data_IF_284926034245
#
_entry.id   IF_284926034245
#
_cell.length_a   1.000
_cell.length_b   1.000
_cell.length_c   1.000
_cell.angle_alpha   90.00
_cell.angle_beta   90.00
_cell.angle_gamma   90.00
#
_symmetry.space_group_name_H-M   'P 1'
#
loop_
_entity.id
_entity.type
_entity.pdbx_description
1 polymer ?
#
# COMPACT_ATOMS: atom_id res chain seq x y z
N UNK A 1 -14.19 -0.60 16.08
CA UNK A 1 -15.24 -0.97 14.60
C UNK A 1 -14.53 -0.07 13.37
N UNK A 2 -15.22 0.28 12.71
CA UNK A 2 -14.96 0.84 11.45
C UNK A 2 -15.32 2.01 11.42
N UNK A 3 -16.49 2.65 11.85
CA UNK A 3 -16.16 4.03 12.36
C UNK A 3 -15.62 4.49 13.48
N UNK A 4 -14.67 3.82 14.29
CA UNK A 4 -13.76 3.92 15.65
C UNK A 4 -12.79 4.51 14.60
N UNK A 5 -12.20 3.63 13.43
CA UNK A 5 -10.79 3.42 12.84
C UNK A 5 -11.74 4.57 11.49
N UNK A 6 -12.20 5.03 11.47
CA UNK A 6 -12.59 6.10 10.98
C UNK A 6 -12.47 7.64 11.20
N UNK A 7 -12.92 7.95 12.47
CA UNK A 7 -13.24 8.56 13.72
C UNK A 7 -11.31 8.97 14.00
N UNK A 8 -10.31 7.88 14.38
CA UNK A 8 -8.90 8.05 14.21
C UNK A 8 -8.12 8.62 13.21
N UNK A 9 -8.74 7.80 11.73
CA UNK A 9 -7.94 8.59 10.73
C UNK A 9 -8.24 10.04 10.44
N UNK A 10 -9.40 10.50 10.89
CA UNK A 10 -10.06 12.09 10.70
C UNK A 10 -9.20 12.53 11.55
N UNK A 11 -8.85 12.19 12.49
CA UNK A 11 -8.40 13.37 14.26
C UNK A 11 -7.24 12.96 13.72
N UNK A 12 -6.23 12.25 13.14
CA UNK A 12 -5.08 12.38 12.65
C UNK A 12 -4.91 13.33 11.39
N UNK A 13 -5.85 13.71 10.89
CA UNK A 13 -5.52 14.49 9.49
C UNK A 13 -6.11 13.98 8.06
N UNK A 14 -6.42 12.60 8.38
CA UNK A 14 -6.32 12.17 7.20
C UNK A 14 -7.92 12.33 6.73
N UNK A 15 -8.35 12.90 5.16
CA UNK A 15 -9.24 13.26 4.35
C UNK A 15 -10.08 11.77 3.84
N UNK A 16 -9.12 10.69 3.27
CA UNK A 16 -9.50 10.00 2.99
C UNK A 16 -9.03 8.69 2.51
N UNK A 17 -9.46 7.74 2.28
CA UNK A 17 -8.45 6.29 2.93
C UNK A 17 -9.22 5.37 1.29
N UNK A 18 -8.44 4.14 1.22
CA UNK A 18 -8.78 3.37 0.15
C UNK A 18 -8.54 2.11 0.81
N UNK A 19 -10.04 1.56 1.33
CA UNK A 19 -9.68 0.38 1.81
C UNK A 19 -9.41 -0.40 1.37
N UNK A 20 -8.53 -1.79 1.91
CA UNK A 20 -7.92 -2.57 1.41
C UNK A 20 -7.82 -3.81 1.28
N UNK A 21 -9.15 -4.69 1.86
CA UNK A 21 -9.19 -6.09 2.49
C UNK A 21 -8.05 -6.93 1.64
N UNK A 22 -7.69 -7.77 2.77
CA UNK A 22 -6.89 -8.99 2.10
C UNK A 22 -7.61 -9.77 1.54
N UNK A 23 -7.05 -9.93 0.05
CA UNK A 23 -7.67 -11.16 -0.91
C UNK A 23 -6.86 -12.21 -1.38
N UNK A 24 -7.08 -13.16 -2.22
CA UNK A 24 -6.57 -14.03 -3.03
C UNK A 24 -5.81 -14.76 -1.96
N UNK A 25 -5.44 -14.97 -0.83
CA UNK A 25 -5.23 -15.86 -0.10
C UNK A 25 -5.94 -17.51 -0.14
N UNK A 26 -4.55 -18.23 -0.08
CA UNK A 26 -4.48 -20.03 -0.58
C UNK A 26 -5.66 -20.72 -0.14
N UNK A 27 -6.01 -20.46 1.25
CA UNK A 27 -7.44 -20.85 2.44
C UNK A 27 -8.57 -20.40 2.38
N UNK A 28 -8.51 -19.11 2.09
CA UNK A 28 -10.34 -18.48 2.26
C UNK A 28 -11.05 -18.24 1.03
N UNK A 29 -12.18 -18.28 1.53
CA UNK A 29 -13.36 -17.51 0.61
C UNK A 29 -12.91 -16.00 0.57
N UNK A 30 -12.12 -15.92 -0.94
CA UNK A 30 -11.30 -14.79 -1.21
C UNK A 30 -12.90 -13.49 -1.44
N UNK A 31 -12.61 -12.20 -0.70
CA UNK A 31 -13.47 -11.24 -1.44
C UNK A 31 -13.34 -11.20 -2.61
N UNK A 32 -14.35 -10.93 -3.79
CA UNK A 32 -14.13 -10.79 -5.13
C UNK A 32 -14.48 -8.68 -5.10
N UNK A 33 -13.79 -8.58 -6.54
CA UNK A 33 -14.36 -7.04 -6.73
C UNK A 33 -15.61 -6.70 -6.45
N UNK A 34 -16.75 -7.71 -6.85
CA UNK A 34 -17.77 -6.99 -6.22
C UNK A 34 -18.23 -6.74 -5.02
N UNK A 35 -17.93 -7.95 -4.22
CA UNK A 35 -18.04 -7.89 -2.88
C UNK A 35 -17.82 -6.52 -2.16
N UNK A 36 -16.14 -6.43 -2.49
CA UNK A 36 -15.68 -5.09 -1.81
C UNK A 36 -16.04 -3.81 -2.30
N UNK A 37 -16.78 -3.82 -3.38
CA UNK A 37 -18.13 -2.58 -3.89
C UNK A 37 -18.94 -2.56 -2.83
N UNK A 38 -19.76 -3.65 -2.76
CA UNK A 38 -20.87 -3.68 -1.52
C UNK A 38 -20.47 -3.18 -0.04
N UNK A 39 -19.49 -3.53 0.32
CA UNK A 39 -18.68 -3.40 1.37
C UNK A 39 -18.38 -1.60 2.08
N UNK A 40 -18.17 -1.33 0.70
CA UNK A 40 -17.25 -0.16 0.78
C UNK A 40 -18.96 0.94 0.67
N UNK A 41 -19.89 0.33 -0.06
CA UNK A 41 -21.07 1.47 -0.28
C UNK A 41 -21.85 1.10 1.16
N UNK A 42 -21.83 -0.21 1.53
CA UNK A 42 -22.72 -0.33 3.32
C UNK A 42 -21.78 0.70 4.28
N UNK A 43 -20.09 0.71 4.24
CA UNK A 43 -19.44 1.65 5.18
C UNK A 43 -19.76 3.18 4.80
N UNK A 44 -19.84 3.37 3.60
CA UNK A 44 -20.29 4.83 3.42
C UNK A 44 -21.57 5.15 3.90
N UNK A 45 -22.40 4.59 3.61
CA UNK A 45 -23.97 4.79 4.16
C UNK A 45 -23.53 5.05 5.81
N UNK A 46 -22.79 4.00 6.46
CA UNK A 46 -22.72 3.91 8.31
C UNK A 46 -21.83 4.89 8.32
N UNK A 47 -20.92 5.76 7.67
CA UNK A 47 -20.28 7.37 7.81
C UNK A 47 -21.03 8.27 7.49
N UNK A 48 -21.95 8.08 6.71
CA UNK A 48 -22.86 9.30 6.46
C UNK A 48 -23.96 9.81 7.61
N UNK A 49 -24.60 8.25 8.12
CA UNK A 49 -25.20 8.15 9.57
C UNK A 49 -24.85 8.71 10.67
N UNK A 50 -23.27 8.56 10.98
CA UNK A 50 -22.69 8.25 12.08
C UNK A 50 -22.11 10.14 11.53
N UNK A 51 -22.72 10.90 10.54
CA UNK A 51 -21.56 12.24 10.48
C UNK A 51 -20.29 12.35 10.65
N UNK A 52 -19.41 11.12 10.00
CA UNK A 52 -17.94 11.02 9.50
C UNK A 52 -17.89 11.44 8.42
N UNK A 53 -17.17 12.72 7.84
CA UNK A 53 -16.80 13.19 6.65
C UNK A 53 -15.89 12.39 6.12
N UNK A 54 -15.44 11.25 6.03
CA UNK A 54 -14.28 10.14 5.59
C UNK A 54 -14.38 10.06 4.56
N UNK A 55 -13.71 9.73 3.56
CA UNK A 55 -13.92 9.61 2.08
C UNK A 55 -13.76 8.17 2.12
N UNK A 56 -14.18 7.31 1.52
CA UNK A 56 -13.94 6.16 1.53
C UNK A 56 -13.78 5.09 0.10
N UNK A 57 -12.65 4.99 -0.45
CA UNK A 57 -12.03 3.80 -1.90
C UNK A 57 -12.02 2.59 -1.39
N UNK A 58 -12.72 2.00 -2.53
CA UNK A 58 -12.37 -0.01 -2.45
C UNK A 58 -11.15 0.01 -3.42
N UNK A 59 -10.23 -0.74 -3.13
CA UNK A 59 -9.62 -1.17 -3.16
C UNK A 59 -9.11 -2.88 -2.44
N UNK A 60 -7.79 -3.37 -2.99
CA UNK A 60 -7.42 -4.99 -2.49
C UNK A 60 -6.34 -5.26 -2.23
N UNK A 61 -5.71 -5.18 -0.92
CA UNK A 61 -4.23 -6.17 -0.64
C UNK A 61 -4.67 -7.44 -1.15
N UNK A 62 -3.78 -7.69 -2.51
CA UNK A 62 -3.82 -8.68 -3.20
C UNK A 62 -2.75 -9.11 -3.07
N UNK A 63 -2.85 -10.98 -2.37
CA UNK A 63 -1.86 -11.85 -2.17
C UNK A 63 -1.30 -12.29 -3.18
N UNK A 64 0.03 -11.82 -3.59
CA UNK A 64 0.21 -12.15 -5.26
C UNK A 64 0.58 -13.73 -4.95
N UNK A 65 0.06 -14.41 -5.84
CA UNK A 65 0.42 -15.61 -7.06
C UNK A 65 0.19 -16.09 -8.60
N UNK A 66 0.61 -17.19 -9.04
CA UNK A 66 0.90 -17.31 -10.23
C UNK A 66 -0.91 -16.77 -11.27
N UNK A 67 -1.89 -16.73 -10.77
CA UNK A 67 -2.80 -16.72 -11.03
C UNK A 67 -3.44 -14.88 -10.74
N UNK A 68 -2.40 -14.07 -9.97
CA UNK A 68 -2.95 -12.55 -10.07
C UNK A 68 -3.43 -12.03 -11.11
N UNK A 69 -2.34 -12.61 -12.37
CA UNK A 69 -2.27 -10.91 -13.63
C UNK A 69 -4.08 -11.83 -14.35
N UNK A 70 -4.09 -13.06 -14.30
CA UNK A 70 -5.11 -13.52 -15.08
C UNK A 70 -6.44 -13.32 -14.30
N UNK A 71 -6.67 -13.17 -13.01
CA UNK A 71 -7.49 -12.27 -11.98
C UNK A 71 -7.96 -11.30 -11.93
N UNK A 72 -6.90 -10.69 -11.87
CA UNK A 72 -6.72 -9.08 -12.27
C UNK A 72 -7.94 -8.80 -13.97
N UNK A 73 -7.35 -9.42 -14.68
CA UNK A 73 -7.78 -9.48 -16.33
C UNK A 73 -8.95 -9.57 -16.05
N UNK A 74 -9.59 -10.63 -15.68
CA UNK A 74 -11.28 -11.62 -15.74
C UNK A 74 -11.94 -10.06 -14.19
N UNK A 75 -11.74 -9.25 -14.12
CA UNK A 75 -12.34 -8.19 -13.22
C UNK A 75 -12.56 -8.99 -12.15
N UNK A 76 -12.00 -10.08 -11.32
CA UNK A 76 -11.82 -11.07 -10.14
C UNK A 76 -11.57 -10.26 -9.46
N UNK A 77 -10.35 -9.46 -9.29
CA UNK A 77 -9.82 -8.93 -8.20
C UNK A 77 -9.36 -7.15 -8.63
N UNK A 78 -9.36 -6.71 -7.48
CA UNK A 78 -9.89 -4.72 -7.84
C UNK A 78 -8.77 -4.20 -7.64
N UNK A 79 -8.36 -2.98 -8.25
CA UNK A 79 -7.45 -1.86 -8.00
C UNK A 79 -7.71 -1.22 -6.89
N UNK A 80 -6.69 -0.21 -6.76
CA UNK A 80 -7.44 0.70 -6.02
C UNK A 80 -7.60 2.13 -6.47
N UNK A 81 -9.23 1.89 -5.82
CA UNK A 81 -10.12 3.08 -6.61
C UNK A 81 -9.67 2.71 -8.28
N UNK A 82 -10.22 1.43 -8.67
CA UNK A 82 -10.25 1.19 -9.99
C UNK A 82 -9.46 1.93 -10.92
N UNK A 83 -8.14 2.46 -10.29
CA UNK A 83 -6.76 2.94 -11.05
C UNK A 83 -6.10 1.86 -11.60
N UNK A 84 -4.90 2.20 -12.21
CA UNK A 84 -4.07 0.93 -12.66
C UNK A 84 -3.08 0.96 -11.58
N UNK A 85 -3.17 0.87 -10.62
CA UNK A 85 -2.38 0.73 -9.34
C UNK A 85 -3.18 -0.46 -8.21
N UNK A 86 -2.69 -1.97 -8.94
CA UNK A 86 -2.96 -3.11 -7.27
C UNK A 86 -2.00 -3.09 -6.52
N UNK A 87 -2.62 -2.87 -5.37
CA UNK A 87 -1.72 -3.15 -4.58
C UNK A 87 -0.96 -5.11 -4.01
N UNK A 88 -0.23 -4.90 -4.31
CA UNK A 88 0.26 -6.82 -4.09
C UNK A 88 1.36 -6.73 -2.79
N UNK A 89 0.97 -7.56 -1.68
CA UNK A 89 1.56 -7.86 -0.97
C UNK A 89 2.06 -9.74 -1.19
N UNK A 90 3.06 -10.28 -0.78
CA UNK A 90 3.75 -11.66 -0.87
C UNK A 90 3.90 -12.32 0.37
N UNK A 91 4.10 -13.23 0.59
CA UNK A 91 4.83 -14.07 1.57
C UNK A 91 6.04 -13.76 2.20
N UNK A 92 5.92 -13.62 3.60
CA UNK A 92 7.36 -12.74 4.14
C UNK A 92 8.87 -13.57 3.87
N UNK A 93 8.19 -15.08 3.63
CA UNK A 93 9.69 -15.93 3.37
C UNK A 93 9.84 -16.18 2.00
N UNK A 94 11.18 -16.42 1.90
CA UNK A 94 11.84 -17.10 0.43
C UNK A 94 10.89 -17.08 -0.68
N UNK A 95 10.28 -15.64 -1.25
CA UNK A 95 9.61 -16.28 -2.69
C UNK A 95 10.30 -15.02 -3.17
N UNK A 96 11.19 -14.26 -2.85
CA UNK A 96 12.06 -13.57 -4.37
C UNK A 96 11.71 -13.61 -5.81
N UNK A 97 11.88 -14.52 -6.52
CA UNK A 97 11.83 -15.47 -7.44
C UNK A 97 10.35 -15.14 -8.05
N UNK A 98 9.81 -15.82 -7.60
CA UNK A 98 8.03 -15.82 -7.85
C UNK A 98 7.64 -14.46 -7.58
N UNK A 99 7.81 -13.25 -6.83
CA UNK A 99 7.57 -12.65 -6.34
C UNK A 99 8.02 -11.50 -7.72
N UNK A 100 9.08 -11.48 -7.90
CA UNK A 100 9.41 -10.44 -9.24
C UNK A 100 8.81 -11.81 -10.72
N UNK A 101 8.04 -12.66 -11.39
CA UNK A 101 7.28 -13.13 -11.53
C UNK A 101 6.23 -12.45 -12.19
N UNK A 102 5.61 -12.50 -10.57
CA UNK A 102 4.53 -11.97 -10.64
C UNK A 102 4.21 -10.99 -11.26
N UNK A 103 5.24 -10.40 -10.57
CA UNK A 103 5.29 -8.31 -10.69
C UNK A 103 5.40 -8.34 -11.88
N UNK A 104 5.80 -8.91 -12.95
CA UNK A 104 6.18 -8.70 -14.54
C UNK A 104 4.53 -9.21 -15.35
N UNK A 105 4.42 -10.20 -14.83
CA UNK A 105 2.88 -10.65 -15.35
C UNK A 105 2.11 -9.78 -15.36
N UNK A 106 1.79 -8.72 -14.28
CA UNK A 106 0.71 -7.98 -13.94
C UNK A 106 1.66 -6.54 -14.85
N UNK A 107 2.43 -6.19 -14.89
CA UNK A 107 3.11 -5.14 -15.71
C UNK A 107 3.03 -5.49 -17.26
N UNK A 108 2.87 -6.40 -18.02
CA UNK A 108 2.51 -7.28 -19.41
C UNK A 108 0.95 -6.38 -19.17
N UNK A 109 0.35 -6.83 -18.50
CA UNK A 109 -1.45 -5.98 -18.17
C UNK A 109 -1.69 -4.52 -18.83
N UNK A 110 -0.50 -3.87 -18.42
CA UNK A 110 -0.17 -1.86 -18.66
C UNK A 110 -0.45 -1.97 -17.53
N UNK A 111 -1.02 -2.66 -16.35
CA UNK A 111 -0.74 -2.27 -14.80
C UNK A 111 0.48 -1.91 -14.13
N UNK A 112 0.58 -1.15 -12.95
CA UNK A 112 1.29 -0.64 -12.30
C UNK A 112 1.27 -0.87 -11.05
N UNK A 113 1.74 -1.80 -10.43
CA UNK A 113 2.00 -2.39 -9.19
C UNK A 113 2.21 -1.92 -8.16
N UNK A 114 1.84 -1.85 -7.01
CA UNK A 114 2.43 -1.17 -5.52
C UNK A 114 2.97 -2.67 -4.72
N UNK A 115 4.42 -2.73 -4.75
CA UNK A 115 4.24 -3.46 -3.84
C UNK A 115 4.05 -3.51 -2.25
N UNK A 116 3.51 -4.15 -1.46
CA UNK A 116 2.90 -3.85 -0.37
C UNK A 116 4.06 -4.32 1.03
N UNK A 117 4.58 -2.70 1.88
CA UNK A 117 5.47 -3.26 2.43
C UNK A 117 6.79 -4.11 2.57
N UNK A 118 7.52 -3.86 1.33
CA UNK A 118 8.55 -4.95 0.76
C UNK A 118 9.66 -4.59 1.80
N UNK A 119 9.31 -3.68 2.94
CA UNK A 119 11.10 -3.92 4.32
C UNK A 119 9.97 -4.36 4.86
N UNK A 120 9.12 -5.52 5.01
CA UNK A 120 8.68 -6.39 5.70
C UNK A 120 9.35 -7.83 5.03
N UNK A 121 9.46 -7.83 4.26
CA UNK A 121 9.82 -9.12 3.53
C UNK A 121 11.29 -10.18 4.14
N UNK A 122 11.69 -10.79 4.32
CA UNK A 122 12.95 -11.57 5.33
C UNK A 122 14.21 -11.30 3.64
N UNK A 123 13.54 -11.88 2.69
CA UNK A 123 14.17 -11.41 1.40
C UNK A 123 14.64 -10.36 0.98
N UNK A 124 13.88 -9.24 0.86
CA UNK A 124 14.52 -8.10 0.53
C UNK A 124 15.30 -7.23 1.59
N UNK A 125 15.30 -7.56 3.19
CA UNK A 125 15.96 -7.21 4.00
C UNK A 125 17.54 -8.01 3.81
N UNK A 126 17.48 -9.03 3.53
CA UNK A 126 18.86 -10.03 3.20
C UNK A 126 19.49 -9.46 1.71
N UNK A 127 19.13 -8.77 0.94
CA UNK A 127 19.15 -8.53 -0.58
C UNK A 127 18.17 -7.61 -0.85
N UNK A 128 18.47 -6.32 -0.75
CA UNK A 128 18.01 -5.09 -0.98
C UNK A 128 17.67 -4.61 -2.33
N UNK A 129 18.63 -5.31 -3.28
CA UNK A 129 19.02 -5.14 -4.66
C UNK A 129 18.19 -5.71 -5.24
N UNK A 130 17.19 -6.78 -4.70
CA UNK A 130 15.79 -7.03 -5.30
C UNK A 130 14.65 -6.20 -5.58
N UNK A 131 14.69 -5.27 -4.49
CA UNK A 131 13.90 -3.76 -4.86
C UNK A 131 14.22 -2.73 -5.82
N UNK A 132 15.94 -2.73 -6.22
CA UNK A 132 16.36 -2.15 -7.64
C UNK A 132 15.58 -2.73 -8.71
N UNK A 133 15.84 -4.15 -9.03
CA UNK A 133 14.65 -4.77 -9.94
C UNK A 133 13.62 -4.52 -10.44
N UNK A 134 12.58 -4.80 -8.98
CA UNK A 134 11.13 -4.20 -8.94
C UNK A 134 11.08 -2.95 -9.57
N UNK A 135 11.85 -1.33 -9.14
CA UNK A 135 11.54 -0.31 -8.78
C UNK A 135 12.25 -0.10 -10.81
N UNK A 136 13.46 -0.72 -10.91
CA UNK A 136 13.60 -0.35 -12.79
C UNK A 136 12.36 -1.13 -13.70
N UNK A 137 11.77 -2.60 -13.18
CA UNK A 137 10.35 -2.97 -13.73
C UNK A 137 9.14 -2.01 -13.94
N UNK A 138 9.53 -0.82 -13.05
CA UNK A 138 8.37 -0.03 -12.98
C UNK A 138 6.97 0.30 -11.88
N UNK A 139 7.43 -0.83 -10.85
CA UNK A 139 6.50 -1.00 -9.19
C UNK A 139 6.76 -0.20 -8.87
N UNK A 140 6.20 0.12 -8.19
CA UNK A 140 5.56 1.49 -7.10
C UNK A 140 6.28 1.00 -5.19
N UNK A 141 6.34 1.46 -4.75
CA UNK A 141 6.84 1.02 -3.04
C UNK A 141 5.32 1.57 -2.32
N UNK A 142 5.18 0.87 -1.22
CA UNK A 142 4.66 1.50 -0.08
C UNK A 142 4.97 0.85 1.03
N UNK A 143 5.56 1.76 2.19
CA UNK A 143 5.99 1.45 3.67
C UNK A 143 4.85 1.47 4.56
N UNK A 144 5.18 0.66 5.63
CA UNK A 144 4.56 0.58 6.90
C UNK A 144 5.12 1.70 7.66
N UNK A 145 3.83 2.66 7.89
CA UNK A 145 4.01 3.81 9.33
C UNK A 145 4.61 3.07 9.99
N UNK A 146 4.30 1.65 10.61
CA UNK A 146 4.73 1.12 11.96
C UNK A 146 6.06 0.21 11.82
N UNK A 147 6.25 0.64 10.49
CA UNK A 147 8.36 0.01 10.24
C UNK A 147 8.62 1.14 10.84
N UNK A 148 8.42 2.71 10.42
CA UNK A 148 9.20 4.00 10.76
C UNK A 148 9.61 3.87 12.38
N UNK A 149 9.32 3.23 12.89
CA UNK A 149 8.93 3.14 14.58
C UNK A 149 8.80 1.88 15.14
N UNK A 150 9.67 1.09 14.51
CA UNK A 150 10.43 -0.42 15.09
C UNK A 150 9.22 -1.52 15.34
N UNK A 151 8.05 -1.50 14.88
CA UNK A 151 7.15 -1.98 15.24
C UNK A 151 6.69 -3.75 14.47
N UNK A 152 7.83 -3.51 13.54
CA UNK A 152 8.04 -4.85 13.05
C UNK A 152 9.49 -5.31 12.81
N UNK A 153 9.87 -4.51 13.95
CA UNK A 153 11.79 -5.23 13.89
C UNK A 153 12.34 -4.51 13.40
N UNK A 154 13.67 -4.39 13.83
CA UNK A 154 14.81 -3.05 13.49
C UNK A 154 15.38 -3.81 12.07
N UNK A 155 15.07 -4.82 11.48
CA UNK A 155 15.65 -5.44 10.57
C UNK A 155 14.60 -4.19 9.04
N UNK A 156 12.76 -4.16 9.36
CA UNK A 156 12.77 -3.64 8.84
C UNK A 156 12.27 -2.26 9.06
N UNK A 157 12.66 -1.84 10.20
CA UNK A 157 12.84 -0.10 10.29
C UNK A 157 14.17 0.33 9.30
N UNK A 158 15.12 -0.44 9.76
CA UNK A 158 16.40 0.40 9.04
C UNK A 158 15.95 0.13 7.37
N UNK A 159 15.27 -0.69 6.79
CA UNK A 159 15.22 -0.88 5.49
C UNK A 159 13.93 0.11 5.03
N UNK A 160 12.78 0.08 5.87
CA UNK A 160 12.27 1.17 5.70
C UNK A 160 12.54 2.52 5.49
N UNK A 161 13.70 3.04 6.50
CA UNK A 161 14.30 4.22 6.79
C UNK A 161 15.25 4.38 5.17
N UNK A 162 15.92 2.78 4.85
CA UNK A 162 16.93 3.24 3.91
C UNK A 162 16.41 3.15 2.47
N UNK A 163 14.84 3.15 2.61
CA UNK A 163 14.22 2.86 1.35
C UNK A 163 13.94 4.49 1.10
N UNK A 164 13.46 5.16 2.07
CA UNK A 164 13.12 6.43 2.16
C UNK A 164 14.42 7.35 2.13
N UNK A 165 15.98 7.29 2.45
CA UNK A 165 16.77 7.87 1.84
C UNK A 165 17.25 8.05 0.71
N UNK A 166 16.83 6.39 0.28
CA UNK A 166 17.38 6.69 -1.46
C UNK A 166 15.96 6.58 -2.55
N UNK A 167 14.87 7.27 -1.91
CA UNK A 167 14.01 8.11 -2.81
C UNK A 167 13.08 6.57 -3.59
N UNK A 168 13.13 5.67 -3.20
CA UNK A 168 12.45 4.35 -3.42
C UNK A 168 11.23 4.01 -3.30
N UNK A 169 10.24 5.04 -2.26
CA UNK A 169 9.50 5.12 -1.72
C UNK A 169 8.33 5.81 -2.48
N UNK A 170 7.26 5.62 -2.73
CA UNK A 170 6.07 6.30 -3.48
C UNK A 170 5.11 6.75 -2.46
N UNK A 171 4.52 5.53 -1.16
CA UNK A 171 3.69 5.74 -0.68
C UNK A 171 4.20 5.40 1.11
N UNK A 172 3.75 6.32 2.04
CA UNK A 172 3.68 5.93 3.08
C UNK A 172 2.36 5.32 3.84
N UNK A 173 1.69 4.15 4.69
CA UNK A 173 0.54 4.03 5.13
C UNK A 173 0.58 3.50 6.25
N UNK A 174 -0.36 3.33 6.48
CA UNK A 174 -1.50 3.09 7.95
C UNK A 174 -1.11 1.32 8.09
N UNK A 175 -1.56 0.84 7.04
CA UNK A 175 -1.84 -0.40 7.44
C UNK A 175 -2.64 -1.13 8.38
N UNK A 176 -3.70 -0.30 8.55
CA UNK A 176 -4.73 -0.30 9.29
C UNK A 176 -5.27 -1.45 9.49
N UNK A 177 -5.63 -2.08 10.91
CA UNK A 177 -6.77 -3.53 11.02
C UNK A 177 -7.45 -3.20 12.25
N UNK A 178 -6.86 -2.29 13.11
CA UNK A 178 -7.71 -2.18 14.33
C UNK A 178 -7.98 -0.70 15.10
N UNK A 179 -9.18 -0.33 15.82
CA UNK A 179 -8.90 1.05 16.27
C UNK A 179 -7.95 1.01 17.34
N UNK A 180 -7.26 -0.30 17.90
CA UNK A 180 -6.24 -0.10 18.85
C UNK A 180 -4.88 -0.72 18.85
N UNK A 181 -4.48 -1.71 17.79
CA UNK A 181 -3.16 -2.54 17.61
C UNK A 181 -2.82 -1.36 16.43
N UNK A 182 -3.07 -1.86 15.44
CA UNK A 182 -2.42 -1.37 14.24
C UNK A 182 -3.43 -0.15 13.23
N UNK A 183 -3.80 0.67 14.69
CA UNK A 183 -4.48 1.89 13.99
C UNK A 183 -3.95 2.72 12.56
N UNK A 184 -5.06 3.18 12.37
CA UNK A 184 -5.48 4.01 10.81
C UNK A 184 -4.78 5.98 11.19
N UNK A 185 -4.13 5.88 12.40
CA UNK A 185 -3.21 7.28 12.89
C UNK A 185 -2.18 7.53 12.09
N UNK A 186 -1.81 8.78 11.25
CA UNK A 186 -0.75 8.83 10.50
C UNK A 186 0.02 10.14 10.80
N UNK A 187 -0.76 10.89 11.69
CA UNK A 187 0.11 11.88 11.95
C UNK A 187 1.39 12.14 12.44
N UNK A 188 2.07 11.35 13.37
CA UNK A 188 3.13 10.89 13.96
C UNK A 188 4.03 10.56 12.27
N UNK A 189 3.97 9.54 11.68
CA UNK A 189 4.30 9.61 10.34
C UNK A 189 4.63 10.58 9.30
N UNK A 190 3.52 11.99 9.60
CA UNK A 190 3.45 13.06 8.84
C UNK A 190 4.30 14.08 9.76
N UNK A 191 4.66 14.02 11.00
CA UNK A 191 5.39 15.22 12.04
C UNK A 191 6.92 14.30 11.23
N UNK A 192 7.22 13.28 11.55
CA UNK A 192 8.08 12.46 11.08
C UNK A 192 8.72 13.13 9.65
N UNK A 193 8.39 12.61 8.45
CA UNK A 193 8.52 13.19 7.66
C UNK A 193 8.74 14.37 7.08
N UNK A 194 8.20 15.26 7.63
CA UNK A 194 7.87 16.94 7.68
C UNK A 194 9.59 17.14 8.42
N UNK A 195 9.53 16.81 9.37
CA UNK A 195 11.23 16.59 10.18
C UNK A 195 12.23 16.26 9.28
N UNK A 196 12.60 15.27 8.77
CA UNK A 196 13.26 14.48 8.28
C UNK A 196 13.48 14.72 6.83
N UNK A 197 12.54 15.07 5.99
CA UNK A 197 12.98 15.43 4.76
C UNK A 197 12.17 16.61 3.95
N UNK A 198 12.76 17.02 3.43
CA UNK A 198 11.64 18.53 2.33
C UNK A 198 10.27 17.79 2.16
N UNK A 199 9.84 19.15 2.69
CA UNK A 199 8.19 19.18 2.80
C UNK A 199 7.22 18.80 1.57
N UNK A 200 7.92 18.79 0.64
CA UNK A 200 7.29 18.10 -0.93
C UNK A 200 7.50 16.72 -0.75
N UNK A 201 8.63 16.08 -0.29
CA UNK A 201 9.03 14.57 -0.41
C UNK A 201 7.61 14.25 0.46
N UNK A 202 7.36 14.58 1.61
CA UNK A 202 6.81 14.35 2.88
C UNK A 202 5.23 14.40 2.33
N UNK A 203 4.76 15.55 1.45
CA UNK A 203 3.22 15.78 0.75
C UNK A 203 3.57 14.43 -0.48
N UNK A 204 4.37 14.33 -0.94
CA UNK A 204 4.22 13.69 -2.18
C UNK A 204 3.99 11.94 -1.71
N UNK A 205 4.21 11.61 -0.68
CA UNK A 205 4.38 10.31 -0.02
C UNK A 205 2.70 10.47 0.76
N UNK A 206 2.28 11.30 1.26
CA UNK A 206 1.14 11.18 1.67
C UNK A 206 0.28 11.97 1.52
N UNK A 207 -0.35 12.71 0.43
CA UNK A 207 -1.17 13.23 -0.18
C UNK A 207 -0.80 12.95 -1.47
N UNK A 208 -0.11 13.88 -2.18
CA UNK A 208 -0.21 13.48 -3.86
C UNK A 208 -0.34 12.55 -4.60
N UNK A 209 0.82 11.30 -4.15
CA UNK A 209 0.72 10.47 -5.17
C UNK A 209 -0.87 9.41 -4.51
N UNK A 210 -1.17 9.48 -3.37
CA UNK A 210 -2.51 8.94 -2.85
C UNK A 210 -3.40 9.76 -3.89
N UNK A 211 -3.41 11.06 -4.34
CA UNK A 211 -4.41 11.34 -4.66
C UNK A 211 -4.43 11.69 -6.16
N UNK A 212 -3.18 11.25 -6.98
CA UNK A 212 -3.06 10.44 -8.31
C UNK A 212 -3.93 9.34 -8.30
N UNK A 213 -3.53 8.06 -7.20
CA UNK A 213 -4.18 7.02 -7.36
C UNK A 213 -6.07 7.38 -7.62
N UNK A 214 -6.22 7.84 -6.69
CA UNK A 214 -7.58 7.85 -6.78
C UNK A 214 -8.44 9.08 -8.29
N UNK A 215 -7.50 9.64 -8.65
CA UNK A 215 -7.65 10.88 -10.10
C UNK A 215 -7.35 9.62 -11.32
N UNK A 216 -6.49 8.66 -11.31
CA UNK A 216 -6.46 7.62 -12.46
C UNK A 216 -5.20 8.66 -12.83
N UNK A 217 -4.26 9.14 -12.25
CA UNK A 217 -3.37 9.62 -12.72
C UNK A 217 -1.90 9.46 -12.91
N UNK A 218 -0.75 9.33 -13.67
CA UNK A 218 0.60 8.89 -13.44
C UNK A 218 0.92 9.33 -12.01
N UNK A 219 1.88 8.55 -11.78
CA UNK A 219 3.25 8.73 -10.34
C UNK A 219 4.10 9.01 -10.56
N UNK A 220 4.70 9.92 -10.83
CA UNK A 220 6.24 10.58 -10.82
C UNK A 220 6.92 9.97 -9.88
N UNK A 221 8.56 9.64 -10.14
CA UNK A 221 9.18 9.21 -9.40
C UNK A 221 10.47 9.93 -8.93
N UNK A 222 11.08 10.48 -8.03
CA UNK A 222 12.25 11.00 -8.14
C UNK A 222 13.33 9.88 -8.53
N UNK A 223 14.55 10.54 -8.85
CA UNK A 223 15.45 9.44 -9.36
C UNK A 223 15.77 8.16 -7.96
N UNK A 224 16.20 7.43 -8.13
CA UNK A 224 16.26 6.47 -6.98
C UNK A 224 18.11 5.96 -6.81
N UNK A 225 18.20 6.29 -5.24
CA UNK A 225 19.67 5.90 -5.23
C UNK A 225 19.99 4.74 -5.57
N UNK A 226 20.38 3.80 -6.05
CA UNK A 226 20.07 2.10 -5.76
C UNK A 226 21.18 1.68 -4.76
N UNK A 227 20.51 0.93 -4.18
CA UNK A 227 21.63 -0.50 -3.47
C UNK A 227 22.55 -1.17 -4.27
N UNK A 228 23.80 -0.83 -3.19
CA UNK A 228 25.27 -1.42 -4.57
C UNK A 228 25.25 -3.21 -3.82
#
# INVERSE_FOLDING_TARGET
>A
SSLEMAQLALESGVQAVIATPHCNLPEEICLNAKSVQVHVAELRRALEQAEIPLQVYGGMEIFGTSHTAQRLQRGQLCTLAGSRYPLIEFPFEDYARTATEILDSVLQLGLRPIVAHPERYRYTQSNPRLINLWVEMGCLLQINRGSLFGRFGRHAEALAHGLLERNFVSFVASDAHSPTARTPWLRDAAEFLLREYPKEVAWALLEENPRRVLQHQEIDRNEPIWFE
#
